data_IF_028050146142
#
_entry.id   IF_028050146142
#
_cell.length_a   1.000
_cell.length_b   1.000
_cell.length_c   1.000
_cell.angle_alpha   90.00
_cell.angle_beta   90.00
_cell.angle_gamma   90.00
#
_symmetry.space_group_name_H-M   'P 1'
#
loop_
_entity.id
_entity.type
_entity.pdbx_description
1 polymer ?
#
# COMPACT_ATOMS: atom_id res chain seq x y z
N UNK A 1 13.02 2.76 6.02
CA UNK A 1 14.15 2.38 4.70
C UNK A 1 13.64 0.92 4.53
N UNK A 2 12.66 0.27 3.77
CA UNK A 2 12.45 -0.68 3.51
C UNK A 2 13.94 -1.43 2.88
N UNK A 3 14.45 -2.42 3.49
CA UNK A 3 15.43 -3.37 2.93
C UNK A 3 14.50 -4.01 1.52
N UNK A 4 15.38 -4.20 0.75
CA UNK A 4 14.67 -4.84 -0.77
C UNK A 4 14.46 -6.30 0.04
N UNK A 5 15.19 -6.98 1.06
CA UNK A 5 15.03 -8.13 1.23
C UNK A 5 13.82 -8.44 2.05
N UNK A 6 12.84 -7.60 3.10
CA UNK A 6 12.23 -7.23 3.89
C UNK A 6 10.94 -7.63 2.77
N UNK A 7 10.49 -6.63 1.95
CA UNK A 7 9.88 -6.85 1.23
C UNK A 7 9.01 -8.04 0.89
N UNK A 8 7.45 -7.71 1.33
CA UNK A 8 6.42 -8.98 0.91
C UNK A 8 6.62 -10.07 1.86
N UNK A 9 7.71 -9.73 3.24
CA UNK A 9 7.34 -10.72 4.58
C UNK A 9 5.92 -10.06 5.38
N UNK A 10 5.08 -11.08 5.40
CA UNK A 10 4.42 -11.11 6.30
C UNK A 10 4.53 -10.13 7.20
N UNK A 11 5.55 -9.95 8.06
CA UNK A 11 5.49 -9.69 9.29
C UNK A 11 6.43 -8.18 9.64
N UNK A 12 7.07 -8.56 8.41
CA UNK A 12 8.46 -7.58 8.45
C UNK A 12 7.70 -6.17 7.36
N UNK A 13 7.44 -6.55 6.61
CA UNK A 13 6.56 -5.34 5.17
C UNK A 13 5.61 -4.87 5.67
N UNK A 14 5.37 -3.58 6.19
CA UNK A 14 3.97 -3.01 6.61
C UNK A 14 3.07 -3.01 5.26
N UNK A 15 3.48 -2.95 4.57
CA UNK A 15 3.17 -2.81 2.96
C UNK A 15 2.83 -4.49 2.25
N UNK A 16 2.65 -5.56 3.01
CA UNK A 16 2.49 -6.94 2.47
C UNK A 16 1.35 -6.82 2.84
N UNK A 17 0.54 -7.73 1.99
CA UNK A 17 -1.00 -8.18 1.63
C UNK A 17 -0.79 -9.59 1.86
N UNK A 18 0.61 -10.22 1.96
CA UNK A 18 0.43 -11.44 1.99
C UNK A 18 0.17 -12.18 3.47
N UNK A 19 -0.41 -13.30 4.05
CA UNK A 19 -0.15 -14.01 4.92
C UNK A 19 0.76 -15.43 5.04
N UNK A 20 1.56 -15.26 6.26
CA UNK A 20 1.87 -16.57 6.46
C UNK A 20 0.92 -17.72 6.14
N UNK A 21 1.42 -18.66 5.47
CA UNK A 21 0.74 -20.08 5.29
C UNK A 21 -0.07 -21.13 5.99
N UNK A 22 0.70 -20.87 7.04
CA UNK A 22 0.09 -21.60 7.98
C UNK A 22 -0.55 -20.64 9.11
N UNK A 23 -0.86 -19.37 9.30
CA UNK A 23 -1.80 -19.09 10.07
C UNK A 23 -3.46 -19.03 8.57
N UNK A 24 -3.20 -18.53 7.39
CA UNK A 24 -3.80 -18.46 6.59
C UNK A 24 -4.69 -19.69 6.35
N UNK A 25 -3.89 -20.69 6.70
CA UNK A 25 -4.45 -22.34 6.33
C UNK A 25 -5.60 -22.75 7.61
N UNK A 26 -5.64 -21.67 9.20
CA UNK A 26 -6.26 -21.86 10.40
C UNK A 26 -7.56 -20.77 10.13
N UNK A 27 -7.50 -19.86 8.85
CA UNK A 27 -8.36 -19.15 9.32
C UNK A 27 -9.85 -19.29 8.67
N UNK A 28 -10.84 -19.38 9.23
CA UNK A 28 -12.41 -19.57 9.12
C UNK A 28 -12.58 -18.82 7.47
N UNK A 29 -13.24 -19.81 6.96
CA UNK A 29 -14.21 -19.92 5.31
C UNK A 29 -14.37 -18.32 5.27
N UNK A 30 -15.28 -17.54 6.07
CA UNK A 30 -15.87 -16.13 5.82
C UNK A 30 -14.57 -14.77 5.69
N UNK A 31 -13.79 -14.72 6.61
CA UNK A 31 -12.09 -14.18 6.60
C UNK A 31 -11.07 -14.52 5.22
N UNK A 32 -11.26 -15.78 5.25
CA UNK A 32 -10.29 -16.24 3.53
C UNK A 32 -10.82 -15.27 2.84
N UNK A 33 -12.43 -15.41 2.37
CA UNK A 33 -13.78 -15.17 1.66
C UNK A 33 -13.04 -13.17 1.69
N UNK A 34 -13.09 -12.30 2.77
CA UNK A 34 -12.81 -11.03 2.44
C UNK A 34 -11.71 -10.97 2.38
N UNK A 35 -10.62 -11.79 2.75
CA UNK A 35 -8.96 -11.06 2.28
C UNK A 35 -9.10 -11.84 0.68
N UNK A 36 -9.58 -12.84 -0.04
CA UNK A 36 -9.98 -12.76 -1.29
C UNK A 36 -10.06 -11.77 -2.16
N UNK A 37 -11.65 -11.29 -1.47
CA UNK A 37 -11.85 -9.94 -2.05
C UNK A 37 -11.18 -8.65 -2.10
N UNK A 38 -10.62 -8.66 -1.04
CA UNK A 38 -9.77 -8.05 -0.42
C UNK A 38 -8.59 -7.74 -1.39
N UNK A 39 -7.71 -8.94 -2.10
CA UNK A 39 -6.80 -9.22 -3.19
C UNK A 39 -7.32 -8.71 -4.70
N UNK A 40 -8.55 -8.07 -4.65
CA UNK A 40 -8.98 -7.29 -5.83
C UNK A 40 -8.70 -6.01 -5.54
N UNK A 41 -8.74 -5.13 -6.82
CA UNK A 41 -8.61 -3.50 -6.60
C UNK A 41 -9.72 -3.27 -6.27
N UNK A 42 -10.80 -3.56 -6.65
CA UNK A 42 -12.11 -2.95 -5.78
C UNK A 42 -12.15 -3.55 -4.79
N UNK A 43 -11.83 -4.32 -4.25
CA UNK A 43 -11.64 -5.17 -2.72
C UNK A 43 -10.62 -4.24 -2.40
N UNK A 44 -9.75 -3.69 -2.49
CA UNK A 44 -8.45 -3.33 -1.93
C UNK A 44 -8.88 -1.71 -1.64
N UNK A 45 -10.01 -1.20 -3.09
CA UNK A 45 -10.28 0.17 -2.36
C UNK A 45 -11.40 0.10 -0.85
N UNK A 46 -12.28 -0.70 -1.16
CA UNK A 46 -13.46 -0.75 -0.72
C UNK A 46 -13.56 -1.30 0.52
N UNK A 47 -12.65 -2.33 1.01
CA UNK A 47 -12.80 -2.77 2.35
C UNK A 47 -11.32 -2.50 2.89
N UNK A 48 -10.10 -3.47 2.20
CA UNK A 48 -8.48 -2.95 2.23
C UNK A 48 -8.57 -1.61 3.18
N UNK A 49 -9.05 -0.43 2.70
CA UNK A 49 -9.16 0.91 3.05
C UNK A 49 -9.10 0.76 4.55
N UNK A 50 -10.27 -0.03 5.52
CA UNK A 50 -10.66 -0.08 6.27
C UNK A 50 -9.68 -1.83 7.42
N UNK A 51 -9.67 -2.43 6.57
CA UNK A 51 -8.87 -3.57 6.71
C UNK A 51 -7.51 -2.88 7.50
N UNK A 52 -6.54 -2.36 6.28
CA UNK A 52 -5.27 -1.84 6.87
C UNK A 52 -5.62 -0.85 7.97
N UNK A 53 -6.41 0.13 7.95
CA UNK A 53 -6.55 0.68 9.22
C UNK A 53 -6.62 0.25 10.69
N UNK A 54 -7.69 -0.63 10.49
CA UNK A 54 -7.48 -1.24 11.98
C UNK A 54 -6.33 -2.23 12.61
N UNK A 55 -5.65 -2.57 11.25
CA UNK A 55 -4.48 -3.42 11.59
C UNK A 55 -3.07 -1.99 11.97
N UNK A 56 -3.47 -1.44 11.84
CA UNK A 56 -2.11 -0.01 12.24
C UNK A 56 -2.78 0.35 13.15
N UNK A 57 -3.84 0.17 13.59
CA UNK A 57 -4.72 1.08 14.77
C UNK A 57 -4.42 -0.08 16.12
N UNK A 58 -4.18 -1.22 15.53
CA UNK A 58 -4.44 -2.34 16.76
C UNK A 58 -2.73 -2.82 16.85
N UNK A 59 -1.41 -2.69 15.89
CA UNK A 59 -0.29 -2.80 15.79
C UNK A 59 -0.17 -2.16 16.89
N UNK A 60 -0.25 -0.86 16.92
CA UNK A 60 0.22 0.49 17.43
C UNK A 60 -0.09 0.42 18.90
N UNK A 61 -1.68 -0.06 18.94
CA UNK A 61 -2.00 0.16 20.26
C UNK A 61 -1.41 -0.89 21.13
N UNK A 62 -0.83 -1.80 20.31
CA UNK A 62 -0.32 -2.85 21.16
C UNK A 62 1.49 -2.23 21.51
N UNK A 63 1.80 -1.95 20.70
CA UNK A 63 3.45 -0.72 20.80
C UNK A 63 3.13 -0.24 22.02
N UNK A 64 2.16 0.79 22.23
CA UNK A 64 1.09 1.51 23.19
C UNK A 64 1.51 0.69 24.35
N UNK A 65 0.84 -0.72 24.49
CA UNK A 65 0.47 -1.08 25.78
C UNK A 65 1.76 -2.17 25.98
N UNK A 66 2.43 -2.10 25.20
CA UNK A 66 4.09 -2.39 25.34
C UNK A 66 4.97 -1.53 26.30
N UNK A 67 4.71 -0.17 25.81
CA UNK A 67 5.09 0.94 26.89
C UNK A 67 6.03 1.44 26.45
N UNK A 68 5.46 1.73 24.19
CA UNK A 68 6.44 2.46 23.85
C UNK A 68 5.89 3.72 23.80
N UNK A 69 6.81 4.76 24.41
CA UNK A 69 6.42 6.17 24.45
C UNK A 69 6.79 7.06 23.49
N UNK A 70 7.00 6.62 22.40
CA UNK A 70 7.15 7.56 21.29
C UNK A 70 6.00 7.43 20.21
N UNK A 71 5.45 6.08 20.02
CA UNK A 71 4.24 6.18 19.45
C UNK A 71 3.25 6.68 20.66
N UNK A 72 2.76 6.45 21.70
CA UNK A 72 2.13 7.15 22.66
C UNK A 72 1.84 8.69 22.36
N UNK A 73 3.17 9.50 22.51
CA UNK A 73 3.14 10.65 22.00
C UNK A 73 2.74 11.01 21.11
N UNK A 74 2.95 10.37 19.77
CA UNK A 74 2.91 10.59 17.95
C UNK A 74 1.29 10.96 18.14
N UNK A 75 0.37 9.61 18.62
CA UNK A 75 -0.78 9.99 18.84
C UNK A 75 -1.59 10.54 19.55
N UNK A 76 -0.78 11.16 20.79
CA UNK A 76 -1.55 11.92 21.60
C UNK A 76 -1.29 13.75 20.77
N UNK A 77 -0.32 13.82 19.81
CA UNK A 77 0.05 14.55 19.63
C UNK A 77 -1.32 14.77 18.19
N UNK A 78 -1.16 14.01 17.43
CA UNK A 78 -2.39 13.26 16.32
C UNK A 78 -2.99 13.66 16.76
N UNK A 79 -3.96 13.22 18.26
CA UNK A 79 -5.69 13.13 18.49
C UNK A 79 -5.84 14.82 18.01
N UNK A 80 -4.57 15.55 19.19
CA UNK A 80 -4.97 17.07 19.35
C UNK A 80 -5.14 17.91 17.94
N UNK A 81 -4.39 17.71 16.77
CA UNK A 81 -4.62 17.07 15.10
C UNK A 81 -6.24 17.43 15.31
N UNK A 82 -6.58 16.22 15.58
CA UNK A 82 -8.04 16.01 15.02
C UNK A 82 -8.96 16.58 15.94
N UNK A 83 -8.76 16.85 16.96
CA UNK A 83 -9.59 17.92 17.68
C UNK A 83 -10.01 19.11 16.42
N UNK A 84 -9.05 19.49 16.59
CA UNK A 84 -9.03 20.84 15.57
C UNK A 84 -9.56 20.91 13.92
N UNK A 85 -9.40 20.05 13.57
CA UNK A 85 -9.85 19.17 12.36
C UNK A 85 -11.09 18.94 12.33
N UNK A 86 -11.66 18.19 13.64
CA UNK A 86 -13.20 17.83 14.02
C UNK A 86 -13.91 19.33 14.07
N UNK A 87 -13.35 20.01 15.36
CA UNK A 87 -14.09 21.38 15.40
C UNK A 87 -13.77 22.91 14.07
N UNK A 88 -13.10 22.63 13.32
CA UNK A 88 -13.03 23.44 11.87
C UNK A 88 -14.17 22.84 11.17
N UNK A 89 -14.18 21.32 10.87
CA UNK A 89 -15.14 20.62 9.89
C UNK A 89 -16.98 21.18 10.75
N UNK A 90 -17.33 20.97 12.08
CA UNK A 90 -18.26 21.47 12.86
C UNK A 90 -18.73 22.76 13.04
N UNK A 91 -17.51 23.19 13.00
CA UNK A 91 -17.77 25.05 13.84
C UNK A 91 -17.91 25.89 12.47
N UNK A 92 -16.68 25.76 11.99
CA UNK A 92 -16.63 26.49 10.44
C UNK A 92 -16.68 26.29 9.36
N UNK A 93 -16.78 25.33 8.92
CA UNK A 93 -17.10 24.26 7.72
C UNK A 93 -18.96 24.51 7.46
N UNK A 94 -19.13 24.70 6.21
CA UNK A 94 -20.40 24.35 5.76
C UNK A 94 -20.52 22.34 5.35
N UNK A 95 -19.96 22.21 5.49
CA UNK A 95 -19.45 20.25 4.88
C UNK A 95 -19.94 19.50 6.21
N UNK A 96 -21.18 18.74 5.78
CA UNK A 96 -21.74 18.09 6.40
C UNK A 96 -21.29 16.69 7.27
N UNK A 97 -20.98 16.71 8.68
CA UNK A 97 -19.89 15.89 8.79
C UNK A 97 -19.26 14.27 8.15
N UNK A 98 -20.45 14.11 7.88
CA UNK A 98 -20.51 12.76 7.18
C UNK A 98 -20.18 12.44 6.00
N UNK A 99 -19.96 13.92 5.13
CA UNK A 99 -19.40 13.80 4.25
C UNK A 99 -17.57 14.23 4.09
N UNK A 100 -17.71 14.84 5.42
CA UNK A 100 -15.76 14.72 5.68
C UNK A 100 -15.49 13.40 5.62
N UNK A 101 -16.06 12.64 6.54
CA UNK A 101 -15.41 10.77 6.63
C UNK A 101 -15.59 10.68 5.41
N UNK A 102 -16.34 10.87 4.50
CA UNK A 102 -16.35 9.45 2.87
C UNK A 102 -15.68 10.28 2.61
N UNK A 103 -15.30 11.82 2.45
CA UNK A 103 -13.82 12.00 1.28
C UNK A 103 -12.81 11.65 1.79
N UNK A 104 -12.56 11.61 3.59
CA UNK A 104 -11.07 10.97 4.03
C UNK A 104 -10.92 9.91 3.68
N UNK A 105 -12.60 8.99 3.76
CA UNK A 105 -12.08 7.12 3.23
C UNK A 105 -12.17 7.16 1.84
N UNK A 106 -12.53 8.12 0.73
CA UNK A 106 -11.97 7.92 -0.65
C UNK A 106 -10.84 7.90 -1.06
N UNK A 107 -10.57 9.18 -0.66
CA UNK A 107 -8.46 9.63 -0.28
C UNK A 107 -8.23 8.73 0.24
N UNK A 108 -8.11 8.00 1.52
CA UNK A 108 -7.21 6.98 1.85
C UNK A 108 -7.37 5.53 0.61
N UNK A 109 -8.68 5.35 -0.07
CA UNK A 109 -9.14 4.43 -0.84
C UNK A 109 -8.18 4.61 -2.28
N UNK A 110 -8.49 5.88 -2.36
CA UNK A 110 -7.05 6.26 -3.61
C UNK A 110 -6.03 5.84 -3.54
N UNK A 111 -5.49 6.11 -2.17
CA UNK A 111 -3.61 5.52 -2.10
C UNK A 111 -4.00 4.06 -2.28
N UNK A 112 -5.04 2.96 -2.12
CA UNK A 112 -5.10 2.32 -2.15
C UNK A 112 -4.64 1.55 -3.45
N UNK A 113 -5.33 1.97 -4.59
CA UNK A 113 -4.53 1.66 -5.77
C UNK A 113 -3.15 1.98 -6.34
N UNK A 114 -2.45 2.92 -5.86
CA UNK A 114 -0.67 2.55 -5.83
C UNK A 114 -0.18 1.70 -4.96
N UNK A 115 -0.49 1.24 -3.85
CA UNK A 115 0.20 0.73 -2.81
C UNK A 115 -0.33 -0.83 -3.79
N UNK A 116 -1.67 -1.64 -4.47
CA UNK A 116 -1.75 -2.47 -4.94
C UNK A 116 -1.14 -3.64 -5.76
N UNK A 117 -0.38 -3.02 -6.29
CA UNK A 117 1.03 -3.72 -7.25
C UNK A 117 2.22 -3.11 -6.46
N UNK A 118 2.36 -2.44 -5.58
CA UNK A 118 3.97 -2.03 -5.25
C UNK A 118 4.87 -3.53 -4.90
N UNK A 119 4.30 -3.85 -4.68
CA UNK A 119 5.52 -5.59 -4.17
C UNK A 119 4.83 -6.74 -4.32
N UNK A 120 5.22 -7.58 -5.01
CA UNK A 120 4.96 -9.10 -5.45
C UNK A 120 5.97 -10.26 -4.79
N UNK A 121 5.32 -11.59 -4.41
CA UNK A 121 6.48 -12.13 -4.32
C UNK A 121 7.70 -12.53 -5.25
N UNK A 122 8.99 -12.48 -5.21
CA UNK A 122 9.55 -13.20 -6.23
C UNK A 122 10.57 -13.60 -5.47
N UNK A 123 11.59 -14.80 -5.81
CA UNK A 123 12.81 -14.95 -5.48
C UNK A 123 13.84 -13.75 -5.33
N UNK A 124 13.97 -12.95 -6.43
CA UNK A 124 15.12 -12.31 -6.29
C UNK A 124 14.30 -10.80 -5.79
N UNK A 125 15.27 -10.28 -4.46
CA UNK A 125 14.30 -9.27 -3.99
C UNK A 125 14.25 -8.20 -4.75
N UNK A 126 15.16 -8.03 -5.38
CA UNK A 126 15.17 -6.50 -6.58
C UNK A 126 13.84 -6.67 -7.65
N UNK A 127 13.67 -8.15 -7.60
CA UNK A 127 12.25 -8.22 -8.45
C UNK A 127 11.12 -7.93 -8.23
N UNK A 128 10.87 -7.39 -6.71
CA UNK A 128 9.89 -7.50 -6.18
C UNK A 128 9.24 -6.28 -6.27
N UNK A 129 9.36 -5.04 -6.73
CA UNK A 129 8.88 -3.82 -7.49
C UNK A 129 8.46 -3.52 -8.43
N UNK A 130 7.57 -2.76 -9.03
CA UNK A 130 6.22 -2.77 -9.66
C UNK A 130 7.52 -1.38 -11.02
N UNK A 131 7.01 -1.54 -12.06
CA UNK A 131 7.13 -0.55 -12.87
C UNK A 131 5.48 -0.18 -13.33
N UNK A 132 4.67 0.79 -13.42
CA UNK A 132 3.30 1.20 -14.42
C UNK A 132 4.23 2.76 -15.03
N UNK A 133 4.07 2.13 -16.56
CA UNK A 133 4.65 3.33 -17.78
C UNK A 133 3.27 4.17 -17.56
N UNK A 134 2.91 4.87 -16.52
CA UNK A 134 1.69 6.00 -16.58
C UNK A 134 2.30 7.41 -16.35
N UNK A 135 1.72 8.37 -16.94
CA UNK A 135 2.00 9.65 -17.06
C UNK A 135 0.38 10.23 -16.64
N UNK A 136 -0.35 10.06 -16.76
CA UNK A 136 -1.67 10.54 -15.85
C UNK A 136 -1.91 11.13 -15.03
N UNK A 137 -2.97 11.18 -14.44
CA UNK A 137 -3.48 11.69 -13.37
C UNK A 137 -3.19 10.94 -12.09
N UNK A 138 -3.07 9.91 -12.29
CA UNK A 138 -3.26 9.00 -10.78
C UNK A 138 -1.11 8.85 -10.94
N UNK A 139 -0.54 8.95 -11.99
CA UNK A 139 1.12 8.94 -11.96
C UNK A 139 1.46 10.47 -11.01
N UNK A 140 0.50 11.27 -11.59
CA UNK A 140 0.96 12.68 -10.85
C UNK A 140 0.26 12.76 -9.26
N UNK A 141 -0.85 12.22 -8.59
CA UNK A 141 -1.32 11.78 -7.41
C UNK A 141 -0.35 11.21 -7.01
N UNK A 142 0.00 10.29 -7.41
CA UNK A 142 0.94 9.21 -6.78
C UNK A 142 2.39 9.93 -6.62
N UNK A 143 2.66 10.76 -6.83
CA UNK A 143 4.31 11.17 -6.80
C UNK A 143 5.06 10.49 -7.94
N UNK A 144 4.66 10.06 -8.87
CA UNK A 144 5.23 8.97 -9.60
C UNK A 144 6.08 8.00 -9.14
N UNK A 145 5.60 7.58 -8.07
CA UNK A 145 5.59 6.30 -7.67
C UNK A 145 5.77 5.13 -8.43
N UNK A 146 4.86 4.82 -8.98
CA UNK A 146 4.31 4.03 -9.95
C UNK A 146 6.13 3.49 -10.76
N UNK A 147 6.70 4.45 -10.58
CA UNK A 147 8.37 4.30 -11.24
C UNK A 147 8.71 3.34 -9.29
N UNK A 148 8.09 2.83 -9.55
CA UNK A 148 8.90 2.08 -7.86
C UNK A 148 9.99 1.48 -7.44
N UNK A 149 10.56 0.76 -8.40
CA UNK A 149 11.57 0.30 -9.08
C UNK A 149 12.38 1.02 -8.98
N UNK A 150 12.38 2.27 -9.73
CA UNK A 150 13.74 3.25 -9.43
C UNK A 150 13.59 3.85 -8.24
N UNK A 151 12.69 4.27 -7.73
CA UNK A 151 12.24 4.82 -6.54
C UNK A 151 13.06 4.11 -5.62
N UNK A 152 13.08 2.62 -5.23
CA UNK A 152 13.60 1.82 -4.48
C UNK A 152 15.55 1.47 -4.52
N UNK A 153 15.74 1.91 -6.01
CA UNK A 153 17.25 1.97 -6.83
C UNK A 153 17.73 3.31 -6.15
N UNK A 154 16.70 4.44 -6.31
CA UNK A 154 17.64 5.76 -5.99
C UNK A 154 16.34 7.04 -4.93
N UNK A 155 16.00 6.84 -3.93
CA UNK A 155 15.64 6.51 -2.78
C UNK A 155 15.97 8.41 -2.35
N UNK A 156 16.89 8.39 -2.54
CA UNK A 156 16.93 10.46 -2.79
C UNK A 156 16.76 11.10 -3.72
N UNK A 157 16.23 10.07 -4.87
CA UNK A 157 15.87 11.13 -6.20
C UNK A 157 14.59 12.10 -5.87
N UNK A 158 14.29 13.10 -6.14
CA UNK A 158 13.37 13.88 -6.28
C UNK A 158 11.64 13.54 -7.09
N UNK A 159 10.95 13.17 -6.75
CA UNK A 159 9.66 12.70 -7.41
C UNK A 159 9.60 12.85 -8.69
N UNK A 160 9.33 13.85 -8.73
CA UNK A 160 9.26 14.08 -10.61
C UNK A 160 10.42 14.34 -11.51
N UNK A 161 11.79 13.53 -10.97
CA UNK A 161 12.48 13.54 -11.68
C UNK A 161 12.85 11.70 -11.90
N UNK A 162 11.93 10.97 -11.25
CA UNK A 162 11.79 9.59 -11.70
C UNK A 162 10.94 9.26 -12.84
N UNK A 163 10.56 9.78 -13.48
CA UNK A 163 10.14 9.48 -14.69
C UNK A 163 11.50 9.86 -16.20
N UNK A 164 11.79 11.29 -15.65
CA UNK A 164 13.24 10.96 -16.74
C UNK A 164 14.20 9.90 -16.70
N UNK A 165 14.69 9.80 -15.06
CA UNK A 165 15.73 8.63 -14.60
C UNK A 165 15.07 7.38 -15.42
N UNK A 166 14.04 7.13 -15.00
CA UNK A 166 13.67 5.51 -15.75
C UNK A 166 13.84 5.84 -17.31
N UNK A 167 13.54 6.43 -18.08
CA UNK A 167 13.62 6.90 -19.27
C UNK A 167 15.00 6.68 -19.73
N UNK A 168 15.92 7.25 -19.04
CA UNK A 168 17.55 7.32 -19.51
C UNK A 168 18.33 5.87 -18.86
N UNK A 169 17.56 4.92 -18.64
CA UNK A 169 17.97 3.40 -18.03
C UNK A 169 16.66 2.02 -18.23
N UNK A 170 15.44 2.75 -18.94
CA UNK A 170 14.79 1.98 -18.87
C UNK A 170 14.89 0.42 -19.34
N UNK A 171 15.61 0.14 -19.85
CA UNK A 171 15.90 -1.48 -20.09
C UNK A 171 16.76 -1.82 -18.99
N UNK A 172 17.66 -1.10 -18.27
CA UNK A 172 18.36 -1.44 -16.85
C UNK A 172 17.24 -1.44 -15.80
N UNK A 173 16.30 -1.07 -15.68
CA UNK A 173 15.13 -1.22 -14.40
C UNK A 173 14.07 -2.37 -14.66
N UNK A 174 13.94 -2.81 -16.09
CA UNK A 174 13.38 -3.33 -16.53
C UNK A 174 14.23 -5.10 -16.41
N UNK A 175 15.02 -5.02 -16.53
CA UNK A 175 15.67 -6.06 -16.02
C UNK A 175 16.06 -6.58 -14.67
N UNK A 176 16.17 -5.42 -13.85
CA UNK A 176 16.19 -5.13 -12.48
C UNK A 176 15.02 -6.14 -12.04
N UNK A 177 13.68 -5.70 -12.29
CA UNK A 177 12.86 -5.88 -11.39
C UNK A 177 11.84 -7.92 -12.67
N UNK A 178 12.90 -7.59 -13.91
CA UNK A 178 11.88 -8.97 -14.47
C UNK A 178 10.87 -8.62 -14.83
N UNK A 179 10.86 -7.72 -15.74
CA UNK A 179 10.04 -6.64 -16.57
C UNK A 179 8.31 -7.19 -15.85
N UNK A 180 8.37 -6.52 -14.76
CA UNK A 180 7.53 -6.83 -13.33
C UNK A 180 6.57 -4.96 -14.29
N UNK A 181 6.34 -5.40 -15.38
CA UNK A 181 5.85 -3.92 -16.16
C UNK A 181 4.39 -4.09 -16.28
N UNK A 182 3.73 -2.53 -16.15
CA UNK A 182 2.75 -2.60 -16.87
C UNK A 182 2.17 -1.40 -17.61
N UNK A 183 1.62 -1.08 -18.81
CA UNK A 183 1.36 0.05 -19.57
C UNK A 183 1.14 1.07 -19.15
N UNK A 184 -0.33 1.47 -18.28
CA UNK A 184 -0.79 1.94 -17.42
C UNK A 184 -1.46 2.03 -16.24
N UNK A 185 -2.22 2.59 -15.54
CA UNK A 185 -3.30 2.05 -14.13
C UNK A 185 -4.30 1.89 -15.23
N UNK A 186 -4.97 2.01 -16.19
CA UNK A 186 -5.81 1.78 -17.10
C UNK A 186 -5.92 0.13 -17.24
N UNK A 187 -4.76 -0.47 -17.72
CA UNK A 187 -3.89 -1.94 -17.49
C UNK A 187 -4.58 -2.22 -16.21
N UNK A 188 -3.73 -1.62 -15.52
CA UNK A 188 -3.96 -2.49 -14.49
C UNK A 188 -5.82 -2.20 -13.62
N UNK A 189 -6.44 -1.81 -13.85
CA UNK A 189 -7.68 -1.53 -13.54
C UNK A 189 -8.34 -2.95 -14.40
N UNK A 190 -8.20 -2.80 -15.66
CA UNK A 190 -9.07 -4.05 -16.55
C UNK A 190 -8.69 -5.68 -16.06
N UNK A 191 -6.98 -5.73 -15.90
CA UNK A 191 -6.60 -6.63 -15.39
C UNK A 191 -7.34 -7.04 -13.76
N UNK A 192 -7.28 -6.06 -13.13
CA UNK A 192 -7.38 -6.63 -11.35
C UNK A 192 -8.53 -6.14 -10.80
N UNK A 193 -9.46 -5.57 -11.43
CA UNK A 193 -10.52 -4.55 -10.97
C UNK A 193 -11.20 -5.77 -10.03
N UNK A 194 -12.00 -6.55 -10.55
CA UNK A 194 -12.71 -7.65 -9.93
C UNK A 194 -11.64 -9.51 -10.00
N UNK A 195 -10.21 -9.41 -10.30
CA UNK A 195 -9.48 -10.73 -10.30
C UNK A 195 -8.36 -10.39 -9.25
N UNK A 196 -7.79 -11.66 -8.18
CA UNK A 196 -6.99 -11.16 -7.92
C UNK A 196 -5.95 -11.12 -8.29
N UNK A 197 -5.11 -10.25 -7.47
CA UNK A 197 -3.29 -10.06 -8.11
C UNK A 197 -2.78 -11.60 -8.17
N UNK A 198 -2.61 -12.11 -6.71
CA UNK A 198 -1.45 -13.18 -6.39
C UNK A 198 -2.74 -13.89 -5.77
N UNK A 199 -1.80 -15.51 -4.83
CA UNK A 199 -2.59 -15.88 -4.02
C UNK A 199 -2.04 -15.11 -2.49
N UNK A 200 -3.42 -15.04 -1.75
CA UNK A 200 -3.53 -14.41 -0.55
C UNK A 200 -2.38 -14.82 1.16
N UNK A 201 -1.92 -16.21 0.58
CA UNK A 201 -0.87 -16.76 1.55
C UNK A 201 0.08 -16.40 0.82
N UNK A 202 1.08 -16.18 1.18
CA UNK A 202 2.52 -15.60 0.56
C UNK A 202 3.16 -17.17 -0.11
N UNK A 203 3.58 -16.83 -1.84
CA UNK A 203 4.05 -18.68 -2.25
C UNK A 203 4.99 -18.83 -2.04
N UNK A 204 6.03 -18.23 -1.76
CA UNK A 204 7.66 -18.29 -0.80
C UNK A 204 7.89 -18.16 0.28
N UNK A 205 7.20 -18.16 0.94
CA UNK A 205 7.78 -17.75 2.48
C UNK A 205 7.86 -19.03 3.07
N UNK A 206 9.20 -18.97 3.54
CA UNK A 206 9.97 -19.70 4.33
C UNK A 206 9.75 -18.88 5.56
N UNK A 207 9.48 -19.67 6.95
CA UNK A 207 9.42 -19.58 8.11
C UNK A 207 11.18 -19.26 8.18
N UNK A 208 11.82 -17.98 9.13
CA UNK A 208 13.00 -17.84 9.61
C UNK A 208 12.99 -18.68 10.76
#
# INVERSE_FOLDING_TARGET
HHHDEDLTDPYADPESNYFDPAVWARQPSFVRWIYRFNNTLLGRMLIGTALGQISFMCADWRLIRGGDRSVATAWALHLVGVVWVVWWVIAVSAMPFWAYLLAAYCGMALIKIRTFLEHRAHEKCRARTVIIEDRGILAFLFLNNNFHVVHHAHPKVAWYRLPALYEARKEAFQARNESYVYRSYRDVFARYFLRTKDPVPHPLWRPK
#
